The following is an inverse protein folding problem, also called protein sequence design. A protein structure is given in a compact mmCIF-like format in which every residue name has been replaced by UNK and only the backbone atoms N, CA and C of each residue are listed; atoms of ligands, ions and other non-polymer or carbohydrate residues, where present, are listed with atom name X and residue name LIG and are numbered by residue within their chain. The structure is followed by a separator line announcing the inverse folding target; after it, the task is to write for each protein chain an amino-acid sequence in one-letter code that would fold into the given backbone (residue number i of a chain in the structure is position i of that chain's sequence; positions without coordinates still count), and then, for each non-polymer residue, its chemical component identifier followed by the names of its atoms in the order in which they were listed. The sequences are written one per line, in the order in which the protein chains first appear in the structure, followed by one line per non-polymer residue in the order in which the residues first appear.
data_IF_963816052247
#
_entry.id   IF_963816052247
#
_cell.length_a   1.000
_cell.length_b   1.000
_cell.length_c   1.000
_cell.angle_alpha   90.00
_cell.angle_beta   90.00
_cell.angle_gamma   90.00
#
_symmetry.space_group_name_H-M   'P 1'
#
loop_
_entity.id
_entity.type
_entity.pdbx_description
1 polymer ?
#
# COMPACT_ATOMS: atom_id res chain seq x y z
N UNK A 1 66.28 -22.49 -10.41
CA UNK A 1 65.26 -23.93 -9.01
C UNK A 1 64.77 -22.45 -8.86
N UNK A 2 63.18 -22.60 -9.40
CA UNK A 2 62.23 -22.17 -9.33
C UNK A 2 61.69 -22.08 -8.01
N UNK A 3 61.40 -20.76 -7.28
CA UNK A 3 60.37 -20.77 -6.03
C UNK A 3 59.10 -19.99 -6.71
N UNK A 4 57.82 -20.66 -6.73
CA UNK A 4 56.73 -20.48 -6.62
C UNK A 4 56.20 -19.95 -5.63
N UNK A 5 56.30 -18.53 -5.04
CA UNK A 5 55.52 -18.46 -4.00
C UNK A 5 53.60 -17.99 -4.20
N UNK A 6 52.87 -19.15 -3.22
CA UNK A 6 51.66 -19.25 -3.06
C UNK A 6 50.80 -17.92 -3.35
N UNK A 7 49.73 -18.22 -3.68
CA UNK A 7 48.75 -17.40 -3.91
C UNK A 7 47.47 -18.28 -3.39
N UNK A 8 47.44 -17.89 -2.04
CA UNK A 8 46.46 -18.41 -1.20
C UNK A 8 45.12 -17.13 -1.19
N UNK A 9 44.80 -17.21 -1.94
CA UNK A 9 43.35 -15.76 -2.11
C UNK A 9 42.25 -16.56 -1.90
N UNK A 10 41.62 -17.31 -0.79
CA UNK A 10 40.41 -17.39 -0.10
C UNK A 10 39.26 -16.27 -0.12
N UNK A 11 38.39 -15.98 -0.84
CA UNK A 11 37.39 -15.19 -0.70
C UNK A 11 36.04 -15.65 0.20
N UNK A 12 36.24 -15.40 1.25
CA UNK A 12 34.91 -16.21 2.21
C UNK A 12 33.64 -15.48 1.55
N UNK A 13 32.36 -16.38 2.21
CA UNK A 13 31.44 -15.61 0.91
C UNK A 13 30.88 -14.66 1.28
N UNK A 14 30.34 -13.84 0.91
CA UNK A 14 30.17 -12.42 0.65
C UNK A 14 28.36 -12.88 1.67
N UNK A 15 28.63 -12.46 2.93
CA UNK A 15 27.59 -11.96 3.79
C UNK A 15 26.33 -11.29 2.67
N UNK A 16 25.59 -11.68 2.36
CA UNK A 16 24.04 -11.10 1.86
C UNK A 16 23.71 -9.95 2.61
N UNK A 17 24.13 -8.65 2.22
CA UNK A 17 24.15 -7.70 3.13
C UNK A 17 22.98 -7.33 3.47
N UNK A 18 22.34 -7.82 4.70
CA UNK A 18 21.07 -7.97 5.77
C UNK A 18 20.17 -6.57 5.26
N UNK A 19 19.59 -6.19 4.35
CA UNK A 19 18.80 -4.87 4.37
C UNK A 19 18.22 -4.19 5.50
N UNK A 20 19.02 -3.14 5.43
CA UNK A 20 18.48 -2.59 6.61
C UNK A 20 17.06 -2.08 7.08
N UNK A 21 16.75 -2.59 7.99
CA UNK A 21 15.30 -2.74 8.40
C UNK A 21 15.07 -0.89 8.93
N UNK A 22 13.91 -0.53 8.31
CA UNK A 22 13.29 0.91 9.04
C UNK A 22 12.98 1.20 10.08
N UNK A 23 13.51 2.06 10.86
CA UNK A 23 13.39 2.01 12.16
C UNK A 23 11.52 2.92 11.93
N UNK A 24 10.87 2.74 13.57
CA UNK A 24 9.63 3.71 13.07
C UNK A 24 9.92 5.25 13.31
N UNK A 25 11.19 5.35 13.84
CA UNK A 25 11.91 6.58 13.99
C UNK A 25 11.64 7.28 12.68
N UNK A 26 12.66 7.28 11.39
CA UNK A 26 12.68 7.28 10.16
C UNK A 26 11.40 7.04 9.34
N UNK A 27 10.17 6.35 9.63
CA UNK A 27 8.90 6.28 9.46
C UNK A 27 8.07 7.82 9.83
N UNK A 28 8.32 8.16 11.14
CA UNK A 28 7.91 9.19 11.51
C UNK A 28 8.21 10.41 10.81
N UNK A 29 9.86 10.44 11.11
CA UNK A 29 10.61 11.80 10.42
C UNK A 29 10.08 11.95 9.01
N UNK A 30 9.29 11.37 8.60
CA UNK A 30 8.95 11.24 7.05
C UNK A 30 7.51 12.12 7.35
N UNK A 31 6.81 12.42 8.52
CA UNK A 31 5.27 12.99 8.86
C UNK A 31 4.26 12.24 8.00
N UNK A 32 3.82 11.31 8.67
CA UNK A 32 2.94 10.20 7.88
C UNK A 32 1.62 10.81 8.38
N UNK A 33 0.27 11.31 7.49
CA UNK A 33 -0.75 11.48 7.82
C UNK A 33 -1.66 10.87 8.88
N UNK A 34 -2.61 11.37 9.77
CA UNK A 34 -3.22 10.31 10.29
C UNK A 34 -4.88 10.24 9.92
N UNK A 35 -4.72 9.16 9.96
CA UNK A 35 -6.68 8.45 9.33
C UNK A 35 -7.34 8.06 10.85
N UNK A 36 -8.43 9.04 10.88
CA UNK A 36 -9.88 8.86 12.04
C UNK A 36 -10.75 7.77 11.77
N UNK A 37 -10.66 7.50 10.55
CA UNK A 37 -11.97 6.79 9.87
C UNK A 37 -13.32 7.06 9.63
N UNK A 38 -13.64 8.90 9.86
CA UNK A 38 -14.38 9.71 9.48
C UNK A 38 -14.89 10.33 7.90
N UNK A 39 -13.38 10.07 7.40
CA UNK A 39 -13.15 10.78 5.92
C UNK A 39 -13.52 10.47 4.98
N UNK A 40 -14.36 9.28 4.82
CA UNK A 40 -15.05 8.23 3.77
C UNK A 40 -13.99 7.76 3.14
N UNK A 41 -13.95 7.41 1.70
CA UNK A 41 -13.50 6.80 0.60
C UNK A 41 -12.55 7.01 0.19
N UNK A 42 -12.65 8.61 -0.37
CA UNK A 42 -11.78 9.70 -0.74
C UNK A 42 -10.60 10.10 0.14
N UNK A 43 -11.04 10.25 1.46
CA UNK A 43 -10.05 10.24 2.95
C UNK A 43 -9.38 8.72 3.04
N UNK A 44 -9.56 7.59 2.79
CA UNK A 44 -8.98 6.61 3.01
C UNK A 44 -7.69 6.40 2.06
N UNK A 45 -8.58 6.50 0.60
CA UNK A 45 -7.52 6.62 -0.27
C UNK A 45 -6.40 7.65 -0.61
N UNK A 46 -6.41 8.77 -0.14
CA UNK A 46 -5.61 9.64 0.63
C UNK A 46 -4.38 9.21 1.19
N UNK A 47 -5.25 8.70 2.13
CA UNK A 47 -4.84 8.04 3.79
C UNK A 47 -3.67 6.85 3.11
N UNK A 48 -4.00 6.16 2.09
CA UNK A 48 -3.24 5.21 1.60
C UNK A 48 -1.96 5.26 0.66
N UNK A 49 -2.32 6.50 -0.35
CA UNK A 49 -1.25 7.00 -1.01
C UNK A 49 -0.17 8.08 -0.65
N UNK A 50 -0.56 8.38 0.15
CA UNK A 50 0.33 9.23 1.63
C UNK A 50 1.33 8.32 2.01
N UNK A 51 0.41 7.28 3.20
CA UNK A 51 1.20 6.18 3.66
C UNK A 51 2.80 5.82 2.89
N UNK A 52 2.24 5.03 1.56
CA UNK A 52 2.86 4.51 0.82
C UNK A 52 3.99 5.34 0.03
N UNK A 53 3.94 6.20 0.06
CA UNK A 53 5.08 7.35 0.07
C UNK A 53 5.94 7.52 0.93
N UNK A 54 5.54 7.62 2.49
CA UNK A 54 5.68 7.58 4.04
C UNK A 54 6.84 6.60 3.60
N UNK A 55 5.66 5.29 2.92
CA UNK A 55 7.01 3.41 3.05
C UNK A 55 8.25 3.76 1.81
N UNK A 56 7.93 4.66 0.60
CA UNK A 56 8.89 4.43 -0.03
C UNK A 56 9.92 5.21 0.44
N UNK A 57 9.98 6.87 1.11
CA UNK A 57 10.94 7.36 1.39
C UNK A 57 11.68 6.52 2.62
N UNK A 58 10.88 6.08 3.58
CA UNK A 58 11.62 5.57 4.93
C UNK A 58 12.34 4.32 4.36
N UNK A 59 12.29 3.59 3.18
CA UNK A 59 13.00 2.54 2.88
C UNK A 59 12.45 1.18 3.58
N UNK A 60 11.18 1.43 3.41
CA UNK A 60 10.06 0.82 4.50
C UNK A 60 9.70 -0.58 4.35
N UNK A 61 10.47 -2.01 5.25
CA UNK A 61 10.23 -3.05 4.67
C UNK A 61 8.91 -3.76 5.17
N UNK A 62 8.41 -4.58 4.01
CA UNK A 62 7.13 -5.25 4.04
C UNK A 62 6.76 -5.90 5.79
N UNK A 63 7.47 -6.20 6.29
CA UNK A 63 6.96 -6.48 7.51
C UNK A 63 6.91 -5.70 8.27
N UNK A 64 7.52 -4.21 7.99
CA UNK A 64 7.23 -3.15 9.07
C UNK A 64 6.17 -2.46 8.60
N UNK A 65 5.19 -2.30 7.43
CA UNK A 65 4.16 -1.44 7.15
C UNK A 65 3.47 -1.41 7.74
N UNK A 66 2.21 -2.93 7.93
CA UNK A 66 1.50 -2.88 8.57
C UNK A 66 1.21 -2.09 10.37
N UNK A 67 2.28 -2.57 10.97
CA UNK A 67 2.99 -2.33 12.13
C UNK A 67 3.07 -0.51 12.09
N UNK A 68 3.74 -0.11 11.10
CA UNK A 68 4.01 1.55 11.32
C UNK A 68 3.16 2.05 10.81
N UNK A 69 1.89 1.62 9.86
CA UNK A 69 0.49 2.37 9.35
C UNK A 69 -0.31 2.23 10.77
N UNK A 70 -0.38 1.28 11.45
CA UNK A 70 -1.36 1.41 12.64
C UNK A 70 -0.98 2.47 13.40
N UNK A 71 0.27 2.89 13.49
CA UNK A 71 0.62 3.50 14.15
C UNK A 71 0.27 5.17 14.06
N UNK A 72 -0.48 5.00 12.78
CA UNK A 72 -1.48 6.63 12.40
C UNK A 72 -2.63 6.55 11.98
N UNK A 73 -2.86 5.54 12.69
CA UNK A 73 -4.66 5.39 13.38
C UNK A 73 -4.79 6.41 14.79
N UNK A 74 -6.42 6.71 13.91
CA UNK A 74 -6.59 7.69 15.44
C UNK A 74 -8.27 7.76 15.33
N UNK A 75 -8.74 7.91 16.85
CA UNK A 75 -9.84 7.44 16.97
C UNK A 75 -11.03 6.60 16.52
N UNK A 76 -11.94 6.57 15.65
CA UNK A 76 -12.46 5.47 15.68
C UNK A 76 -11.70 4.35 14.64
N UNK A 77 -10.59 4.62 13.13
CA UNK A 77 -9.95 3.60 13.09
C UNK A 77 -8.68 3.62 14.15
N UNK A 78 -8.53 3.85 15.23
CA UNK A 78 -7.53 3.30 15.94
C UNK A 78 -8.48 1.96 17.02
N UNK A 79 -9.75 2.22 17.41
CA UNK A 79 -10.38 1.46 18.33
C UNK A 79 -11.09 0.26 17.25
N UNK A 80 -11.05 0.41 15.95
CA UNK A 80 -11.25 -0.81 15.26
C UNK A 80 -10.03 -1.66 15.29
N UNK A 81 -9.05 -1.28 14.88
CA UNK A 81 -7.32 -1.86 14.64
C UNK A 81 -7.72 -2.71 15.71
N UNK A 82 -7.88 -2.50 17.33
CA UNK A 82 -7.47 -3.11 18.31
C UNK A 82 -8.60 -4.28 18.25
N UNK A 83 -9.69 -3.82 18.42
CA UNK A 83 -10.55 -5.04 18.05
C UNK A 83 -10.65 -6.11 17.37
N UNK A 84 -9.87 -5.70 16.17
CA UNK A 84 -9.59 -6.63 14.94
C UNK A 84 -8.23 -7.32 15.33
N UNK A 85 -7.26 -6.74 16.00
CA UNK A 85 -6.05 -7.43 16.66
C UNK A 85 -6.25 -8.03 17.12
N UNK A 86 -7.10 -8.18 18.51
CA UNK A 86 -7.04 -9.13 19.99
C UNK A 86 -7.65 -10.16 19.60
N UNK A 87 -8.41 -10.45 18.78
CA UNK A 87 -8.39 -12.13 19.09
C UNK A 87 -7.53 -12.94 18.42
N UNK A 88 -6.81 -11.99 17.11
CA UNK A 88 -6.08 -12.83 16.46
C UNK A 88 -4.14 -12.55 17.19
N UNK A 89 -4.37 -11.97 18.30
CA UNK A 89 -3.09 -11.23 18.82
C UNK A 89 -2.32 -10.51 17.74
N UNK A 90 -1.38 -9.08 18.23
CA UNK A 90 -1.00 -8.35 18.02
C UNK A 90 0.36 -8.63 16.93
N UNK A 91 1.08 -9.76 17.48
CA UNK A 91 1.97 -10.11 16.46
C UNK A 91 1.63 -10.98 15.37
N UNK A 92 0.12 -11.63 15.25
CA UNK A 92 -0.43 -12.05 13.89
C UNK A 92 -0.65 -11.08 12.87
N UNK A 93 -1.53 -10.23 13.86
CA UNK A 93 -2.30 -8.71 12.77
C UNK A 93 -0.70 -8.40 12.25
N UNK A 94 0.35 -7.76 12.93
CA UNK A 94 1.47 -6.94 12.15
C UNK A 94 2.05 -8.03 11.17
N UNK A 95 1.82 -9.67 10.65
CA UNK A 95 2.21 -10.12 9.75
C UNK A 95 0.79 -10.16 8.52
N UNK A 96 -0.01 -9.96 9.01
CA UNK A 96 -1.06 -9.43 7.56
C UNK A 96 -0.18 -8.51 6.36
N UNK A 97 -0.04 -8.68 5.29
CA UNK A 97 0.72 -7.83 4.26
C UNK A 97 0.16 -6.61 4.27
N UNK A 98 0.51 -6.16 3.52
CA UNK A 98 -0.34 -4.19 3.43
C UNK A 98 -1.19 -4.69 2.44
N UNK A 99 -1.06 -5.02 1.26
CA UNK A 99 -2.31 -5.47 0.25
C UNK A 99 -3.55 -6.00 1.20
N UNK A 100 -3.48 -6.66 1.60
CA UNK A 100 -4.43 -7.29 3.04
C UNK A 100 -4.89 -6.61 4.08
N UNK A 101 -3.91 -5.83 4.49
CA UNK A 101 -4.82 -4.71 5.67
C UNK A 101 -5.20 -3.49 4.55
N UNK A 102 -4.97 -3.25 3.59
CA UNK A 102 -6.01 -2.24 2.77
C UNK A 102 -7.28 -2.62 2.65
N UNK A 103 -7.24 -3.63 1.78
CA UNK A 103 -8.59 -5.02 2.17
C UNK A 103 -9.28 -5.05 3.03
N UNK A 104 -8.80 -5.12 4.34
CA UNK A 104 -9.66 -4.86 5.56
C UNK A 104 -10.47 -3.51 5.71
N UNK A 105 -9.22 -2.26 5.48
CA UNK A 105 -9.63 -0.84 5.77
C UNK A 105 -10.98 -0.87 4.36
N UNK A 106 -10.95 -0.58 3.42
CA UNK A 106 -11.91 -0.64 2.67
C UNK A 106 -13.37 -1.39 2.74
N UNK A 107 -13.08 -2.74 2.65
CA UNK A 107 -14.45 -3.60 3.58
C UNK A 107 -14.60 -2.86 4.96
N UNK A 108 -14.20 -1.79 5.68
CA UNK A 108 -14.86 -1.64 7.17
C UNK A 108 -15.01 -0.04 6.73
N UNK A 109 -14.63 1.01 5.83
CA UNK A 109 -14.92 1.83 5.78
C UNK A 109 -15.61 2.30 4.26
N UNK A 110 -15.54 1.50 3.08
CA UNK A 110 -16.46 1.81 1.88
C UNK A 110 -17.31 0.48 1.83
N UNK A 111 -18.87 1.40 2.28
CA UNK A 111 -20.07 0.94 2.25
C UNK A 111 -20.02 -0.26 1.47
N UNK A 112 -20.91 -2.10 1.30
CA UNK A 112 -20.56 -2.66 -0.22
C UNK A 112 -21.20 -1.73 -1.45
N UNK A 113 -22.19 -1.16 -1.14
CA UNK A 113 -23.60 -0.19 -2.07
C UNK A 113 -22.18 0.40 -3.03
N UNK A 114 -21.69 1.49 -1.63
CA UNK A 114 -20.85 2.51 -2.56
C UNK A 114 -19.65 1.65 -3.46
N UNK A 115 -19.22 0.38 -2.79
CA UNK A 115 -18.20 -0.14 -3.82
C UNK A 115 -18.91 -0.86 -5.09
N UNK A 116 -19.63 -1.48 -4.90
CA UNK A 116 -20.75 -1.22 -6.38
C UNK A 116 -20.52 -0.48 -7.19
N UNK A 117 -21.37 0.41 -6.68
CA UNK A 117 -21.45 2.13 -7.67
C UNK A 117 -20.05 2.27 -8.16
N UNK A 118 -18.96 1.83 -7.19
CA UNK A 118 -17.35 2.38 -7.92
C UNK A 118 -16.91 1.20 -8.64
N UNK A 119 -17.10 0.10 -8.54
CA UNK A 119 -16.94 -0.96 -9.50
C UNK A 119 -17.70 -0.58 -10.78
N UNK A 120 -19.30 -0.55 -11.26
CA UNK A 120 -19.78 -0.04 -12.50
C UNK A 120 -19.22 1.23 -12.59
N UNK A 121 -19.37 1.98 -11.75
CA UNK A 121 -18.58 3.36 -12.52
C UNK A 121 -17.66 2.72 -13.19
N UNK A 122 -16.58 2.50 -13.13
CA UNK A 122 -15.14 1.87 -13.37
C UNK A 122 -15.44 1.20 -14.90
N UNK A 123 -16.09 0.34 -15.34
CA UNK A 123 -16.50 -0.19 -15.95
C UNK A 123 -17.23 0.39 -17.50
N UNK A 124 -17.71 1.36 -16.81
CA UNK A 124 -18.32 2.49 -17.54
C UNK A 124 -18.04 3.83 -17.63
N UNK A 125 -16.61 3.48 -17.12
CA UNK A 125 -15.25 5.73 -17.15
C UNK A 125 -15.09 5.37 -18.27
N UNK A 126 -15.39 6.57 -19.15
CA UNK A 126 -14.81 7.05 -20.71
C UNK A 126 -14.24 8.84 -20.02
N UNK A 127 -13.63 8.80 -21.09
CA UNK A 127 -13.26 10.61 -20.87
C UNK A 127 -14.36 10.94 -21.51
N UNK A 128 -14.90 12.28 -21.00
CA UNK A 128 -15.78 12.98 -20.87
C UNK A 128 -15.19 14.15 -21.40
N UNK A 129 -15.81 14.31 -23.34
CA UNK A 129 -15.47 15.74 -23.90
C UNK A 129 -13.25 16.07 -24.04
N UNK A 130 -13.08 16.63 -23.32
CA UNK A 130 -11.20 16.93 -23.61
C UNK A 130 -10.99 17.09 -22.09
N UNK A 131 -11.58 16.39 -21.48
CA UNK A 131 -10.79 16.40 -19.81
C UNK A 131 -10.33 15.26 -19.32
N UNK A 132 -8.98 14.60 -19.98
CA UNK A 132 -8.39 13.32 -19.66
C UNK A 132 -7.53 13.88 -18.37
N UNK A 133 -7.21 14.70 -17.37
CA UNK A 133 -7.24 14.57 -16.21
C UNK A 133 -7.83 14.17 -15.24
N UNK A 134 -9.54 14.69 -15.49
CA UNK A 134 -10.58 14.20 -15.08
C UNK A 134 -10.45 12.93 -14.90
N UNK A 135 -10.90 12.46 -15.84
CA UNK A 135 -10.49 10.77 -15.93
C UNK A 135 -9.43 10.13 -15.61
N UNK A 136 -8.09 10.14 -15.59
CA UNK A 136 -7.19 9.47 -15.31
C UNK A 136 -6.95 9.61 -13.49
N UNK A 137 -7.45 10.67 -12.93
CA UNK A 137 -7.64 10.91 -11.44
C UNK A 137 -8.60 9.97 -11.29
N UNK A 138 -9.68 9.95 -11.86
CA UNK A 138 -10.70 9.08 -11.40
C UNK A 138 -10.84 8.07 -11.29
N UNK A 139 -9.74 7.10 -12.78
CA UNK A 139 -8.83 5.74 -12.90
C UNK A 139 -8.49 5.68 -11.62
N UNK A 140 -7.79 5.96 -10.90
CA UNK A 140 -6.97 5.69 -9.84
C UNK A 140 -7.31 5.80 -8.77
N UNK A 141 -8.50 6.49 -8.60
CA UNK A 141 -9.13 6.43 -7.53
C UNK A 141 -9.84 5.05 -7.14
N UNK A 142 -10.59 4.67 -8.25
CA UNK A 142 -11.45 4.11 -8.36
C UNK A 142 -10.91 2.43 -8.55
N UNK A 143 -9.78 2.93 -9.20
CA UNK A 143 -8.45 1.29 -9.28
C UNK A 143 -8.05 0.99 -7.87
N UNK A 144 -7.75 2.15 -6.71
CA UNK A 144 -7.43 2.00 -5.30
C UNK A 144 -8.31 1.20 -4.38
N UNK A 145 -9.72 1.82 -4.73
CA UNK A 145 -10.94 1.22 -4.09
C UNK A 145 -11.29 0.07 -4.28
N UNK A 146 -11.05 -0.34 -5.83
CA UNK A 146 -12.03 -1.80 -5.99
C UNK A 146 -10.96 -2.69 -6.71
N UNK A 147 -9.58 -2.82 -6.03
CA UNK A 147 -8.10 -4.57 -6.36
C UNK A 147 -8.93 -5.17 -7.01
N UNK A 148 -10.03 -5.48 -7.01
CA UNK A 148 -10.69 -6.95 -7.57
C UNK A 148 -10.88 -6.53 -8.94
N UNK A 149 -11.20 -5.32 -9.55
CA UNK A 149 -11.85 -4.93 -10.60
C UNK A 149 -10.64 -5.23 -12.03
N UNK A 150 -9.47 -4.75 -11.28
CA UNK A 150 -7.95 -4.80 -12.36
C UNK A 150 -7.16 -5.74 -11.51
N UNK A 151 -7.05 -7.30 -11.43
CA UNK A 151 -6.30 -7.49 -10.25
C UNK A 151 -4.57 -7.41 -10.80
N UNK A 152 -3.98 -6.96 -12.58
CA UNK A 152 -3.12 -7.09 -12.42
C UNK A 152 -2.61 -5.86 -13.55
N UNK A 153 -1.57 -5.67 -13.70
CA UNK A 153 -0.78 -4.86 -14.70
C UNK A 153 -1.83 -4.49 -16.30
N UNK A 154 -1.82 -5.75 -16.18
CA UNK A 154 -2.68 -5.94 -17.55
C UNK A 154 -3.70 -5.57 -18.20
N UNK A 155 -4.41 -5.86 -17.12
CA UNK A 155 -6.38 -5.38 -17.27
C UNK A 155 -6.20 -4.04 -16.85
N UNK A 156 -5.27 -3.82 -16.11
CA UNK A 156 -5.55 -1.85 -15.70
C UNK A 156 -5.33 -1.42 -16.57
N UNK A 157 -3.89 -1.62 -17.72
CA UNK A 157 -3.45 -1.03 -18.77
C UNK A 157 -4.72 -1.22 -19.74
N UNK A 158 -5.17 -2.47 -20.01
CA UNK A 158 -6.76 -2.40 -20.73
C UNK A 158 -7.47 -1.51 -20.39
N UNK A 159 -8.01 -1.68 -19.57
CA UNK A 159 -9.37 -1.14 -18.61
C UNK A 159 -8.75 0.91 -18.93
N UNK A 160 -7.88 1.17 -18.85
CA UNK A 160 -7.12 2.20 -18.86
C UNK A 160 -7.71 2.62 -20.18
N UNK A 161 -6.95 1.79 -21.66
CA UNK A 161 -7.07 2.57 -22.90
C UNK A 161 -8.56 2.49 -23.05
N UNK A 162 -9.57 1.13 -22.73
CA UNK A 162 -11.18 1.02 -23.20
C UNK A 162 -11.86 2.45 -22.61
N UNK A 163 -11.26 3.49 -22.22
CA UNK A 163 -11.94 4.65 -21.65
C UNK A 163 -11.42 5.49 -22.70
N UNK A 164 -10.52 5.53 -22.88
CA UNK A 164 -10.02 6.84 -23.87
C UNK A 164 -10.73 7.10 -25.74
N UNK A 165 -11.26 7.72 -25.73
CA UNK A 165 -11.67 8.02 -27.18
C UNK A 165 -11.03 7.34 -28.57
#
# INVERSE_FOLDING_TARGET
MGNADNTNRNPGPREARVARKCSYKEFMSCQPFNFKGSEGAVGLICWFERTESVFSRSNCTEDCKVKFATGTLTEEALSWWNSFSQPIGIEKAYKITWVEFKKLLIKKYCPRTEVQKMEDEFYHLTVKGNDLRKYVRRFQELATLCPTVVPDSEKMMKAFIGGLP
#
